data_IF_654211537395
#
_entry.id   IF_654211537395
#
_cell.length_a   1.000
_cell.length_b   1.000
_cell.length_c   1.000
_cell.angle_alpha   90.00
_cell.angle_beta   90.00
_cell.angle_gamma   90.00
#
_symmetry.space_group_name_H-M   'P 1'
#
loop_
_entity.id
_entity.type
_entity.pdbx_description
1 polymer ?
#
# COMPACT_ATOMS: atom_id res chain seq x y z
N UNK A 1 -24.10 4.09 11.92
CA UNK A 1 -23.86 4.93 12.36
C UNK A 1 -22.28 5.39 11.77
N UNK A 2 -21.34 6.07 10.83
CA UNK A 2 -20.18 6.07 10.53
C UNK A 2 -19.98 7.55 10.66
N UNK A 3 -18.39 8.10 11.47
CA UNK A 3 -17.47 9.43 11.21
C UNK A 3 -16.60 9.19 10.81
N UNK A 4 -16.10 9.93 9.56
CA UNK A 4 -15.01 9.89 8.83
C UNK A 4 -14.24 11.23 9.09
N UNK A 5 -12.66 10.96 10.07
CA UNK A 5 -12.27 12.62 9.94
C UNK A 5 -11.42 12.30 9.04
N UNK A 6 -11.51 13.82 8.43
CA UNK A 6 -9.88 14.21 7.63
C UNK A 6 -9.06 15.35 8.37
N UNK A 7 -8.27 14.72 8.36
CA UNK A 7 -6.92 15.39 9.25
C UNK A 7 -5.69 15.75 8.36
N UNK A 8 -4.71 16.55 8.70
CA UNK A 8 -3.66 17.20 7.87
C UNK A 8 -2.71 17.21 9.07
N UNK A 9 -1.02 18.09 9.27
CA UNK A 9 -0.54 18.50 9.92
C UNK A 9 -1.41 19.60 10.87
N UNK A 10 -1.84 20.09 10.08
CA UNK A 10 -2.78 21.25 10.80
C UNK A 10 -3.86 20.68 11.99
N UNK A 11 -4.38 20.00 12.04
CA UNK A 11 -5.71 19.37 12.45
C UNK A 11 -6.41 18.57 11.44
N UNK A 12 -7.57 18.88 12.07
CA UNK A 12 -9.19 17.92 11.33
C UNK A 12 -9.29 18.88 10.18
N UNK A 13 -9.53 19.03 9.02
CA UNK A 13 -9.99 19.31 7.79
C UNK A 13 -11.13 19.85 7.67
N UNK A 14 -11.76 18.17 7.62
CA UNK A 14 -13.39 18.11 7.49
C UNK A 14 -13.65 16.61 8.08
N UNK A 15 -14.71 16.64 9.10
CA UNK A 15 -15.46 14.99 9.84
C UNK A 15 -16.82 15.10 8.61
N UNK A 16 -17.15 13.90 8.23
CA UNK A 16 -18.16 13.37 7.44
C UNK A 16 -18.88 12.28 8.25
N UNK A 17 -19.86 12.41 8.51
CA UNK A 17 -21.09 11.64 9.22
C UNK A 17 -22.01 11.17 8.45
N UNK A 18 -22.91 9.97 8.96
CA UNK A 18 -23.81 9.48 8.06
C UNK A 18 -24.09 8.02 8.39
N UNK A 19 -25.19 7.40 7.53
CA UNK A 19 -25.61 5.92 7.94
C UNK A 19 -25.19 5.45 6.07
N UNK A 20 -25.06 5.49 5.15
CA UNK A 20 -25.29 4.98 4.27
C UNK A 20 -24.14 4.94 3.29
N UNK A 21 -23.23 4.72 2.07
CA UNK A 21 -22.10 4.45 1.19
C UNK A 21 -21.85 6.43 0.72
N UNK A 22 -23.13 7.07 0.91
CA UNK A 22 -22.86 7.85 -0.25
C UNK A 22 -21.96 9.28 0.64
N UNK A 23 -22.16 9.21 2.38
CA UNK A 23 -21.04 10.08 2.86
C UNK A 23 -19.59 9.13 2.75
N UNK A 24 -19.49 8.21 2.79
CA UNK A 24 -18.08 7.36 2.02
C UNK A 24 -17.82 7.65 1.11
N UNK A 25 -18.41 7.54 -0.08
CA UNK A 25 -18.59 8.64 -1.07
C UNK A 25 -17.81 9.84 -1.37
N UNK A 26 -18.23 10.67 -0.54
CA UNK A 26 -18.18 12.14 -0.58
C UNK A 26 -16.84 12.55 0.03
N UNK A 27 -16.12 11.56 1.18
CA UNK A 27 -15.24 11.43 1.86
C UNK A 27 -13.95 11.45 1.03
N UNK A 28 -14.24 9.81 0.33
CA UNK A 28 -13.35 9.36 -0.21
C UNK A 28 -12.86 10.38 -1.52
N UNK A 29 -14.39 10.74 -2.19
CA UNK A 29 -13.86 12.16 -3.31
C UNK A 29 -13.49 12.90 -2.52
N UNK A 30 -13.16 13.60 -1.51
CA UNK A 30 -12.62 14.91 -1.23
C UNK A 30 -11.09 14.65 -0.62
N UNK A 31 -11.39 13.41 -0.23
CA UNK A 31 -9.59 12.89 0.32
C UNK A 31 -8.75 12.99 -0.70
N UNK A 32 -9.32 11.97 -1.87
CA UNK A 32 -8.97 11.65 -3.36
C UNK A 32 -8.59 12.91 -3.76
N UNK A 33 -9.67 14.47 -4.32
CA UNK A 33 -8.94 15.40 -4.51
C UNK A 33 -8.29 16.31 -4.19
N UNK A 34 -7.61 16.10 -2.54
CA UNK A 34 -6.61 16.76 -2.31
C UNK A 34 -5.28 15.51 -2.05
N UNK A 35 -5.40 15.00 -2.05
CA UNK A 35 -4.17 13.61 -2.35
C UNK A 35 -3.85 12.85 -3.23
N UNK A 36 -4.58 13.40 -4.19
CA UNK A 36 -4.42 12.82 -5.93
C UNK A 36 -3.34 14.01 -6.44
N UNK A 37 -1.76 13.45 -7.00
CA UNK A 37 -1.54 13.99 -7.81
C UNK A 37 -0.94 13.16 -9.22
N UNK A 38 -1.60 14.15 -10.37
CA UNK A 38 -1.71 13.98 -11.36
C UNK A 38 -0.56 13.50 -12.06
N UNK A 39 0.45 12.43 -11.67
CA UNK A 39 1.43 11.92 -12.13
C UNK A 39 1.75 11.20 -13.43
N UNK A 40 2.01 11.79 -14.24
CA UNK A 40 2.56 10.25 -15.81
C UNK A 40 3.09 9.07 -15.29
N UNK A 41 2.52 8.04 -15.74
CA UNK A 41 3.55 7.65 -15.52
C UNK A 41 4.15 6.82 -16.14
N UNK A 42 5.54 6.32 -14.64
CA UNK A 42 7.27 6.49 -14.60
C UNK A 42 7.56 4.85 -14.67
N UNK A 43 8.84 4.73 -15.56
CA UNK A 43 9.22 3.42 -15.80
C UNK A 43 10.20 3.34 -14.76
N UNK A 44 10.78 4.14 -13.88
CA UNK A 44 11.07 3.61 -12.57
C UNK A 44 10.73 4.85 -11.53
N UNK A 45 10.87 3.76 -10.35
CA UNK A 45 10.35 4.71 -8.83
C UNK A 45 11.30 4.31 -7.76
N UNK A 46 11.87 5.02 -7.24
CA UNK A 46 12.26 5.19 -5.91
C UNK A 46 11.11 5.78 -4.84
N UNK A 47 11.31 4.77 -3.87
CA UNK A 47 10.05 4.86 -3.02
C UNK A 47 10.63 5.04 -1.29
N UNK A 48 10.55 6.01 -0.85
CA UNK A 48 10.83 5.75 1.24
C UNK A 48 9.44 5.26 1.50
N UNK A 49 10.50 4.07 2.33
CA UNK A 49 8.47 4.13 3.44
C UNK A 49 8.48 4.94 4.64
N UNK A 50 9.04 6.17 4.61
CA UNK A 50 9.01 7.07 5.73
C UNK A 50 9.72 7.37 6.42
N UNK A 51 9.62 8.36 7.84
CA UNK A 51 10.75 8.48 8.49
C UNK A 51 9.67 8.05 9.83
N UNK A 52 8.91 7.18 9.68
CA UNK A 52 7.87 7.40 10.92
C UNK A 52 8.56 5.38 11.02
N UNK A 53 8.72 5.28 12.39
CA UNK A 53 9.25 3.90 12.61
C UNK A 53 8.19 2.69 12.44
N UNK A 54 7.21 2.79 12.57
CA UNK A 54 6.09 2.28 12.16
C UNK A 54 6.05 1.90 10.65
N UNK A 55 6.62 2.46 9.70
CA UNK A 55 6.29 1.85 8.32
C UNK A 55 7.39 1.67 8.16
N UNK A 56 8.39 1.55 8.60
CA UNK A 56 9.56 1.22 7.88
C UNK A 56 10.81 0.05 8.70
N UNK A 57 10.41 -0.30 9.83
CA UNK A 57 10.87 -1.40 10.66
C UNK A 57 10.66 -2.79 10.74
N UNK A 58 9.51 -2.95 9.45
CA UNK A 58 9.24 -4.77 8.66
C UNK A 58 9.31 -4.50 7.59
N UNK A 59 9.64 -5.05 6.81
CA UNK A 59 9.09 -5.08 5.31
C UNK A 59 7.72 -5.24 4.81
N UNK A 60 6.74 -6.09 5.61
CA UNK A 60 5.22 -5.64 5.49
C UNK A 60 4.72 -4.34 6.03
N UNK A 61 5.37 -3.38 6.63
CA UNK A 61 4.69 -2.57 6.58
C UNK A 61 5.56 -1.56 5.69
N UNK A 62 6.65 -1.01 5.34
CA UNK A 62 7.26 -0.98 4.04
C UNK A 62 6.48 -0.79 2.66
N UNK A 63 5.97 -1.85 2.76
CA UNK A 63 5.24 -2.27 1.37
C UNK A 63 4.35 -1.67 0.81
N UNK A 64 3.81 -0.78 2.47
CA UNK A 64 2.49 -0.15 2.27
C UNK A 64 3.07 1.06 1.25
N UNK A 65 4.07 2.04 1.33
CA UNK A 65 4.44 2.82 0.42
C UNK A 65 4.47 2.30 -0.50
N UNK A 66 5.08 1.36 -1.15
CA UNK A 66 4.71 0.49 -2.27
C UNK A 66 3.97 0.33 -3.01
N UNK A 67 2.83 0.19 -2.24
CA UNK A 67 1.44 -0.13 -2.72
C UNK A 67 0.44 1.14 -3.17
N UNK A 68 0.59 1.89 -2.50
CA UNK A 68 0.18 3.55 -2.54
C UNK A 68 0.76 4.34 -3.79
N UNK A 69 1.87 3.97 -3.96
CA UNK A 69 2.81 4.28 -5.26
C UNK A 69 2.58 3.86 -6.60
N UNK A 70 2.21 1.83 -6.57
CA UNK A 70 2.34 1.51 -7.62
C UNK A 70 1.48 2.23 -9.01
N UNK A 71 0.75 2.75 -8.54
CA UNK A 71 -0.35 3.43 -9.58
C UNK A 71 0.23 4.37 -10.71
N UNK A 72 1.65 4.77 -10.43
CA UNK A 72 2.50 5.77 -10.96
C UNK A 72 3.18 4.78 -12.42
N UNK A 73 3.74 3.73 -11.95
CA UNK A 73 4.42 2.55 -12.64
C UNK A 73 3.79 2.18 -13.51
N UNK A 74 4.82 2.53 -14.78
CA UNK A 74 4.72 1.72 -16.55
C UNK A 74 4.32 0.06 -15.94
N UNK A 75 3.54 -0.39 -17.15
CA UNK A 75 3.73 -2.03 -16.89
C UNK A 75 5.42 -2.57 -17.04
N UNK A 76 5.98 -3.61 -16.78
CA UNK A 76 7.19 -3.84 -16.58
C UNK A 76 8.51 -2.48 -16.25
N UNK A 77 7.80 -1.86 -15.48
CA UNK A 77 8.63 -0.91 -14.89
C UNK A 77 9.47 -1.21 -13.59
N UNK A 78 10.43 -0.37 -12.74
CA UNK A 78 11.16 -0.58 -11.81
C UNK A 78 10.36 -0.22 -10.48
N UNK A 79 10.89 -0.75 -9.39
CA UNK A 79 10.53 0.33 -8.56
C UNK A 79 11.41 -0.31 -7.24
N UNK A 80 12.52 0.57 -6.78
CA UNK A 80 12.88 0.98 -5.28
C UNK A 80 12.77 1.12 -4.20
N UNK A 81 12.37 -0.06 -3.72
CA UNK A 81 11.94 0.46 -1.95
C UNK A 81 13.46 0.66 -0.87
N UNK A 82 13.15 1.68 -0.27
CA UNK A 82 14.22 2.14 0.35
C UNK A 82 13.41 2.43 1.70
N UNK A 83 13.79 0.74 2.87
CA UNK A 83 13.48 1.20 3.97
C UNK A 83 14.58 0.19 5.10
N UNK A 84 14.57 0.63 6.38
CA UNK A 84 15.49 -0.40 7.23
C UNK A 84 15.11 -1.48 7.31
N UNK A 85 14.01 -1.77 7.95
CA UNK A 85 13.50 -3.25 8.01
C UNK A 85 14.06 -3.98 8.82
N UNK A 86 14.61 -3.11 9.93
CA UNK A 86 15.23 -3.53 10.95
C UNK A 86 14.68 -4.92 11.93
N UNK A 87 13.41 -4.74 11.95
CA UNK A 87 12.25 -5.80 12.67
C UNK A 87 12.53 -7.29 11.55
N UNK A 88 12.89 -7.07 10.67
CA UNK A 88 12.74 -8.52 9.55
C UNK A 88 11.70 -8.34 8.44
N UNK A 89 10.95 -9.43 8.00
CA UNK A 89 10.10 -9.29 7.26
C UNK A 89 8.46 -8.89 7.90
N UNK A 90 7.97 -8.96 9.54
CA UNK A 90 7.05 -9.11 10.03
C UNK A 90 6.23 -9.74 9.85
N UNK A 91 4.79 -9.62 10.25
CA UNK A 91 3.79 -10.52 10.32
C UNK A 91 2.62 -10.64 9.23
N UNK A 92 1.88 -11.23 9.00
CA UNK A 92 0.26 -10.98 8.32
C UNK A 92 0.48 -12.09 6.80
N UNK A 93 -0.46 -12.26 6.14
CA UNK A 93 -0.64 -12.88 4.80
C UNK A 93 0.52 -13.07 3.82
N UNK A 94 1.00 -11.61 3.81
CA UNK A 94 1.69 -11.61 2.60
C UNK A 94 3.36 -12.30 3.22
N UNK A 95 3.17 -12.23 4.33
CA UNK A 95 4.73 -12.74 5.36
C UNK A 95 4.78 -13.99 5.07
N UNK A 96 3.55 -14.73 5.41
CA UNK A 96 3.53 -16.45 5.24
C UNK A 96 3.14 -16.74 4.02
N UNK A 97 3.08 -16.06 3.02
CA UNK A 97 2.96 -16.15 1.45
C UNK A 97 4.76 -16.37 1.09
N UNK A 98 5.40 -15.22 1.16
CA UNK A 98 6.79 -15.48 1.12
C UNK A 98 7.47 -16.37 1.73
N UNK A 99 7.35 -16.76 2.88
CA UNK A 99 7.63 -18.22 3.57
C UNK A 99 7.55 -19.56 2.99
N UNK A 100 6.34 -19.35 2.67
CA UNK A 100 5.95 -20.92 1.87
C UNK A 100 4.82 -21.31 2.84
N UNK A 101 3.83 -20.47 4.45
CA UNK A 101 3.16 -21.23 5.44
C UNK A 101 2.16 -20.71 4.38
N UNK A 102 1.91 -20.15 3.34
CA UNK A 102 0.66 -19.90 2.70
C UNK A 102 0.60 -20.61 1.66
N UNK A 103 -0.57 -21.21 0.88
CA UNK A 103 -0.93 -21.83 -0.49
C UNK A 103 -1.80 -20.55 -1.34
N UNK A 104 -1.08 -20.37 -2.82
CA UNK A 104 -1.53 -19.63 -3.36
C UNK A 104 -3.09 -19.32 -3.09
N UNK A 105 -4.23 -20.87 -3.40
CA UNK A 105 -5.29 -20.78 -3.02
C UNK A 105 -5.81 -20.33 -2.04
N UNK A 106 -5.32 -20.42 -1.08
CA UNK A 106 -6.27 -19.38 -0.16
C UNK A 106 -5.89 -18.27 0.28
N UNK A 107 -4.56 -17.76 -0.45
CA UNK A 107 -4.37 -16.17 -0.73
C UNK A 107 -5.60 -16.14 -2.19
N UNK A 108 -5.96 -16.69 -3.01
CA UNK A 108 -7.01 -16.16 -4.03
C UNK A 108 -7.97 -15.45 -2.95
N UNK A 109 -8.27 -15.84 -2.11
CA UNK A 109 -9.69 -15.56 -0.90
C UNK A 109 -8.94 -14.13 -0.73
N UNK A 110 -7.88 -13.58 -0.62
CA UNK A 110 -7.94 -12.51 -0.11
C UNK A 110 -7.56 -11.06 -1.14
N UNK A 111 -8.49 -10.43 -1.61
CA UNK A 111 -8.56 -9.26 -2.61
C UNK A 111 -7.31 -8.69 -2.98
N UNK A 112 -6.61 -8.36 -2.23
CA UNK A 112 -5.42 -7.91 -2.38
C UNK A 112 -4.53 -7.91 -3.26
N UNK A 113 -4.25 -9.34 -3.43
CA UNK A 113 -3.28 -10.32 -3.76
C UNK A 113 -3.39 -9.90 -5.53
N UNK A 114 -4.75 -10.31 -5.61
CA UNK A 114 -5.04 -10.16 -7.33
C UNK A 114 -4.43 -9.03 -7.74
N UNK A 115 -4.14 -7.64 -7.49
CA UNK A 115 -3.56 -6.83 -7.60
C UNK A 115 -2.31 -6.74 -7.71
N UNK A 116 -1.43 -7.29 -6.68
CA UNK A 116 -0.06 -7.63 -6.97
C UNK A 116 0.35 -8.07 -7.78
N UNK A 117 -0.05 -9.46 -8.12
CA UNK A 117 -0.31 -10.07 -9.10
C UNK A 117 0.23 -9.54 -10.26
N UNK A 118 -0.89 -8.49 -10.79
CA UNK A 118 -1.20 -8.35 -12.07
C UNK A 118 -0.10 -6.79 -12.42
N UNK A 119 0.57 -6.39 -11.33
CA UNK A 119 1.82 -5.56 -11.49
C UNK A 119 2.75 -5.98 -11.52
N UNK A 120 2.98 -6.80 -10.20
CA UNK A 120 4.28 -7.32 -9.62
C UNK A 120 4.80 -8.67 -9.56
N UNK A 121 5.31 -9.04 -10.56
CA UNK A 121 6.08 -10.12 -10.73
C UNK A 121 6.76 -10.30 -9.68
N UNK A 122 6.62 -11.35 -8.85
CA UNK A 122 7.29 -11.03 -7.25
C UNK A 122 7.94 -12.64 -7.61
N UNK A 123 9.21 -12.63 -8.19
CA UNK A 123 10.09 -13.68 -8.09
C UNK A 123 10.65 -14.17 -6.92
N UNK A 124 10.10 -15.14 -6.24
CA UNK A 124 10.08 -15.56 -5.41
C UNK A 124 11.88 -16.18 -5.12
N UNK A 125 12.50 -16.75 -6.33
CA UNK A 125 13.56 -17.41 -6.06
C UNK A 125 14.81 -16.28 -6.16
N UNK A 126 14.79 -14.72 -6.00
CA UNK A 126 15.60 -14.30 -6.65
C UNK A 126 16.04 -13.03 -5.01
N UNK A 127 15.02 -13.14 -4.18
CA UNK A 127 14.74 -12.59 -2.67
C UNK A 127 15.51 -13.17 -1.45
N UNK A 128 15.38 -14.15 -1.68
CA UNK A 128 16.01 -15.21 -0.50
C UNK A 128 17.33 -16.71 -0.98
N UNK A 129 18.77 -15.82 -1.11
CA UNK A 129 19.45 -16.41 -1.25
C UNK A 129 20.21 -15.20 -0.41
#
# INVERSE_FOLDING_TARGET
>A
YSIEVLSNQYGISRIYCGFNSTFIRSSISDFKSKTNFNFNEQKSLIISAGTEPENHTTLTNSLFSLWNSIGILKNQGMAVLLAENSHGIGDGALTMYLEDRLNLSEIKKINYVNVIKNKIQFNKNNYFK
#
